data_IF_921926634095
#
_entry.id   IF_921926634095
#
_cell.length_a   1.000
_cell.length_b   1.000
_cell.length_c   1.000
_cell.angle_alpha   90.00
_cell.angle_beta   90.00
_cell.angle_gamma   90.00
#
_symmetry.space_group_name_H-M   'P 1'
#
loop_
_entity.id
_entity.type
_entity.pdbx_description
1 polymer ?
#
# COMPACT_ATOMS: atom_id res chain seq x y z
N UNK A 1 8.23 27.32 15.36
CA UNK A 1 9.22 26.15 15.08
C UNK A 1 8.68 24.91 14.30
N UNK A 2 8.11 24.97 13.44
CA UNK A 2 6.89 23.89 13.07
C UNK A 2 8.75 22.25 12.46
N UNK A 3 8.02 21.49 13.15
CA UNK A 3 9.16 19.90 12.77
C UNK A 3 9.45 19.97 11.19
N UNK A 4 10.05 20.17 10.29
CA UNK A 4 10.31 19.96 9.26
C UNK A 4 10.46 18.29 8.89
N UNK A 5 10.51 17.88 10.27
CA UNK A 5 11.18 16.24 10.30
C UNK A 5 10.53 14.81 9.52
N UNK A 6 9.37 15.30 8.97
CA UNK A 6 8.16 14.42 8.82
C UNK A 6 7.59 14.27 7.35
N UNK A 7 8.52 14.65 6.12
CA UNK A 7 8.00 15.43 5.12
C UNK A 7 8.46 14.20 4.11
N UNK A 8 9.48 13.75 3.86
CA UNK A 8 10.81 12.44 3.91
C UNK A 8 10.38 10.99 4.08
N UNK A 9 9.47 10.33 4.07
CA UNK A 9 9.41 8.92 4.07
C UNK A 9 8.19 8.28 3.11
N UNK A 10 8.17 6.79 3.37
CA UNK A 10 7.23 6.02 2.53
C UNK A 10 6.51 4.97 3.51
N UNK A 11 5.21 4.72 3.49
CA UNK A 11 4.57 4.02 4.17
C UNK A 11 4.60 2.66 3.51
N UNK A 12 4.71 1.62 3.78
CA UNK A 12 4.35 0.34 2.95
C UNK A 12 3.45 -0.35 3.62
N UNK A 13 2.22 -1.08 3.01
CA UNK A 13 1.43 -1.58 3.71
C UNK A 13 1.66 -2.85 2.54
N UNK A 14 1.07 -4.39 3.59
CA UNK A 14 1.28 -5.63 3.12
C UNK A 14 -0.71 -5.44 3.15
N UNK A 15 -1.32 -5.59 1.85
CA UNK A 15 -2.66 -6.13 2.27
C UNK A 15 -3.38 -7.06 1.81
N UNK A 16 -4.24 -8.05 2.35
CA UNK A 16 -5.16 -8.89 1.73
C UNK A 16 -6.46 -8.88 1.60
N UNK A 17 -6.84 -8.87 -0.14
CA UNK A 17 -8.56 -9.04 0.00
C UNK A 17 -9.05 -10.33 0.39
N UNK A 18 -10.26 -9.72 0.80
CA UNK A 18 -11.67 -10.45 1.18
C UNK A 18 -12.53 -10.15 0.39
N UNK A 19 -13.06 -11.89 -0.41
CA UNK A 19 -14.14 -11.95 -1.08
C UNK A 19 -15.02 -13.04 -0.70
N UNK A 20 -16.26 -12.26 0.16
CA UNK A 20 -17.40 -12.82 1.07
C UNK A 20 -17.80 -13.69 0.13
N UNK A 21 -18.50 -14.66 -0.01
CA UNK A 21 -19.45 -15.43 -0.91
C UNK A 21 -20.76 -14.59 -1.11
N UNK A 22 -20.75 -14.34 -2.59
CA UNK A 22 -21.46 -13.64 -3.43
C UNK A 22 -21.38 -12.11 -3.48
N UNK A 23 -20.05 -11.73 -2.98
CA UNK A 23 -19.25 -10.74 -2.75
C UNK A 23 -18.93 -10.25 -4.27
N UNK A 24 -19.26 -10.58 -4.79
CA UNK A 24 -18.25 -10.11 -6.26
C UNK A 24 -19.28 -10.35 -7.52
N UNK A 25 -20.62 -10.44 -7.34
CA UNK A 25 -21.97 -10.15 -8.01
C UNK A 25 -22.33 -8.47 -7.36
N UNK A 26 -22.15 -8.76 -5.98
CA UNK A 26 -23.14 -7.56 -5.31
C UNK A 26 -21.94 -6.15 -5.95
N UNK A 27 -20.53 -6.37 -6.26
CA UNK A 27 -19.63 -5.19 -6.55
C UNK A 27 -20.10 -4.86 -7.74
N UNK A 28 -20.75 -6.27 -8.95
CA UNK A 28 -20.62 -6.13 -10.12
C UNK A 28 -22.16 -5.02 -10.85
N UNK A 29 -23.26 -5.72 -9.31
CA UNK A 29 -24.39 -4.68 -9.52
C UNK A 29 -23.95 -3.09 -8.85
N UNK A 30 -23.01 -2.87 -7.67
CA UNK A 30 -22.66 -1.68 -7.71
C UNK A 30 -22.23 -0.65 -8.72
N UNK A 31 -21.00 -1.40 -9.45
CA UNK A 31 -20.73 -1.04 -10.44
C UNK A 31 -21.42 -0.80 -12.15
N UNK A 32 -23.01 -1.32 -12.00
CA UNK A 32 -23.55 -0.90 -12.80
C UNK A 32 -25.12 0.26 -12.14
N UNK A 33 -24.92 1.07 -11.34
CA UNK A 33 -25.44 1.83 -10.37
C UNK A 33 -26.56 1.28 -9.86
N UNK A 34 -26.63 0.01 -9.26
CA UNK A 34 -27.90 -0.31 -8.76
C UNK A 34 -27.60 -0.11 -6.94
N UNK A 35 -28.93 0.23 -6.25
CA UNK A 35 -28.56 0.61 -4.55
C UNK A 35 -28.31 -0.60 -4.38
N UNK A 36 -27.53 -0.81 -3.48
CA UNK A 36 -27.42 -2.04 -2.56
C UNK A 36 -28.15 -1.74 -0.97
N UNK A 37 -28.59 -2.71 -0.16
CA UNK A 37 -29.25 -2.37 1.13
C UNK A 37 -27.43 -2.52 1.69
N UNK A 38 -28.25 -1.94 3.38
CA UNK A 38 -26.53 -2.11 4.22
C UNK A 38 -26.12 -3.41 4.68
N UNK A 39 -27.07 -4.40 4.42
CA UNK A 39 -26.59 -5.53 4.99
C UNK A 39 -25.43 -6.18 3.27
N UNK A 40 -26.29 -5.51 2.05
CA UNK A 40 -25.69 -6.00 0.87
C UNK A 40 -24.15 -5.50 1.05
N UNK A 41 -24.01 -4.11 1.32
CA UNK A 41 -22.93 -3.16 1.26
C UNK A 41 -21.96 -4.14 2.33
N UNK A 42 -21.98 -4.68 3.94
CA UNK A 42 -21.37 -5.19 4.62
C UNK A 42 -20.64 -6.20 3.54
N UNK A 43 -21.11 -6.72 2.88
CA UNK A 43 -20.31 -8.40 2.41
C UNK A 43 -19.59 -7.78 0.86
N UNK A 44 -19.09 -6.85 0.70
CA UNK A 44 -18.42 -6.05 -0.33
C UNK A 44 -17.84 -6.83 -0.71
N UNK A 45 -16.46 -6.86 -0.96
CA UNK A 45 -14.77 -7.37 -1.63
C UNK A 45 -14.15 -5.87 -0.72
N UNK A 46 -13.24 -6.23 0.04
CA UNK A 46 -12.28 -5.50 1.04
C UNK A 46 -11.03 -5.97 1.24
N UNK A 47 -10.17 -4.67 1.30
CA UNK A 47 -8.90 -4.70 1.58
C UNK A 47 -8.24 -4.82 3.11
N UNK A 48 -7.55 -5.57 3.69
CA UNK A 48 -7.35 -5.31 5.17
C UNK A 48 -5.86 -5.62 5.07
N UNK A 49 -5.48 -4.07 5.67
CA UNK A 49 -3.84 -4.03 5.97
C UNK A 49 -3.50 -5.19 7.13
N UNK A 50 -2.77 -6.14 7.29
CA UNK A 50 -2.07 -7.72 7.35
C UNK A 50 -0.93 -6.57 8.57
N UNK A 51 -0.14 -6.02 7.38
CA UNK A 51 1.04 -5.19 8.20
C UNK A 51 1.32 -4.11 7.85
N UNK A 52 1.91 -3.15 8.15
CA UNK A 52 2.68 -1.46 7.78
C UNK A 52 3.95 -1.70 8.27
N UNK A 53 4.75 -0.74 8.07
CA UNK A 53 6.13 0.09 8.05
C UNK A 53 6.05 1.41 7.69
N UNK A 54 6.76 1.92 8.16
CA UNK A 54 7.05 3.87 7.92
C UNK A 54 8.72 3.21 7.41
N UNK A 55 9.75 3.79 6.27
CA UNK A 55 10.40 3.96 5.96
C UNK A 55 11.16 5.07 6.24
N UNK A 56 11.94 5.93 6.66
CA UNK A 56 12.51 7.14 6.78
C UNK A 56 14.21 7.24 7.07
N UNK A 57 14.85 6.49 6.39
CA UNK A 57 15.93 6.59 5.59
C UNK A 57 15.86 7.07 4.01
N UNK A 58 16.81 8.16 3.64
CA UNK A 58 16.55 8.71 2.68
C UNK A 58 16.81 7.76 1.46
N UNK A 59 18.25 7.62 1.63
CA UNK A 59 18.64 6.74 0.58
C UNK A 59 17.26 5.48 -0.11
N UNK A 60 16.69 4.61 0.98
CA UNK A 60 15.97 3.78 0.70
C UNK A 60 14.59 4.54 0.14
N UNK A 61 13.97 5.22 1.05
CA UNK A 61 12.83 6.12 0.14
C UNK A 61 13.41 6.60 -1.41
N UNK A 62 14.21 7.38 -1.52
CA UNK A 62 14.76 7.62 -2.77
C UNK A 62 14.46 6.29 -3.80
N UNK A 63 15.62 5.28 -3.58
CA UNK A 63 15.58 3.92 -4.16
C UNK A 63 13.78 2.91 -4.39
N UNK A 64 13.06 3.30 -3.26
CA UNK A 64 11.50 2.93 -3.58
C UNK A 64 10.60 3.54 -4.49
N UNK A 65 10.80 4.76 -4.22
CA UNK A 65 10.41 6.00 -5.48
C UNK A 65 11.04 5.47 -7.02
N UNK A 66 12.14 5.40 -7.28
CA UNK A 66 13.22 4.71 -8.57
C UNK A 66 12.46 3.53 -8.93
N UNK A 67 12.12 2.66 -7.88
CA UNK A 67 11.77 1.52 -8.39
C UNK A 67 10.16 1.12 -8.59
N UNK A 68 9.34 2.28 -8.15
CA UNK A 68 7.79 2.18 -8.26
C UNK A 68 7.70 3.14 -9.56
N UNK A 69 8.04 4.18 -9.63
CA UNK A 69 7.88 5.31 -10.37
C UNK A 69 8.01 4.92 -11.97
N UNK A 70 9.17 3.68 -12.43
CA UNK A 70 9.60 3.26 -13.28
C UNK A 70 8.58 1.95 -13.95
N UNK A 71 7.98 1.79 -12.74
CA UNK A 71 7.22 -0.29 -12.96
C UNK A 71 5.62 -0.12 -12.93
N UNK A 72 5.45 0.83 -11.91
CA UNK A 72 4.17 0.98 -11.39
C UNK A 72 3.12 2.66 -12.44
N UNK A 73 1.70 2.32 -12.90
CA UNK A 73 1.06 3.00 -13.65
C UNK A 73 0.78 4.48 -12.62
N UNK A 74 0.23 5.18 -12.71
CA UNK A 74 -0.01 6.31 -12.27
C UNK A 74 0.04 6.34 -11.14
N UNK A 75 0.40 6.90 -10.07
CA UNK A 75 0.04 7.03 -8.91
C UNK A 75 -1.46 7.38 -8.51
N UNK A 76 -1.78 6.68 -6.93
CA UNK A 76 -3.55 6.64 -6.91
C UNK A 76 -3.66 8.05 -6.08
N UNK A 77 -3.94 8.44 -5.84
CA UNK A 77 -4.16 9.76 -4.78
C UNK A 77 -5.39 8.96 -3.34
N UNK A 78 -4.91 8.21 -2.42
CA UNK A 78 -5.47 7.41 -1.38
C UNK A 78 -6.06 8.41 -0.13
N UNK A 79 -5.07 8.92 0.34
CA UNK A 79 -5.74 9.65 1.88
C UNK A 79 -4.82 10.54 2.64
N UNK A 80 -5.49 11.31 3.25
CA UNK A 80 -4.67 12.66 3.49
C UNK A 80 -4.22 12.21 5.54
N UNK A 81 -3.05 12.32 5.98
CA UNK A 81 -2.63 11.96 7.37
C UNK A 81 -2.19 13.45 7.48
N UNK A 82 -2.85 13.84 8.83
CA UNK A 82 -1.31 15.15 9.04
C UNK A 82 -1.18 16.72 8.00
N UNK A 83 -2.50 16.56 7.36
CA UNK A 83 -2.51 17.49 6.59
C UNK A 83 -1.99 17.21 5.03
N UNK A 84 -0.67 15.90 5.55
CA UNK A 84 -0.27 15.90 3.84
C UNK A 84 -1.17 14.19 2.77
N UNK A 85 -1.39 14.74 1.76
CA UNK A 85 -2.03 14.16 0.62
C UNK A 85 -0.93 13.05 0.74
N UNK A 86 -1.18 11.89 0.23
CA UNK A 86 -0.26 10.64 -0.10
C UNK A 86 -0.59 10.01 -1.71
N UNK A 87 0.25 10.10 -2.51
CA UNK A 87 0.33 8.81 -3.58
C UNK A 87 0.74 7.56 -3.31
N UNK A 88 -0.73 6.58 -3.44
CA UNK A 88 -0.05 5.26 -3.52
C UNK A 88 0.26 4.51 -4.91
N UNK A 89 1.38 3.90 -4.78
CA UNK A 89 1.79 2.73 -5.95
C UNK A 89 1.20 1.53 -5.33
N UNK A 90 0.06 0.54 -6.58
CA UNK A 90 -0.18 -0.47 -6.41
C UNK A 90 1.08 -1.25 -6.48
N UNK A 91 1.83 -2.42 -6.05
CA UNK A 91 3.02 -3.14 -6.25
C UNK A 91 2.66 -5.12 -6.40
N UNK A 92 2.81 -5.65 -6.99
CA UNK A 92 2.27 -7.00 -7.10
C UNK A 92 3.84 -7.78 -6.10
N UNK A 93 3.72 -8.25 -5.23
CA UNK A 93 4.35 -8.91 -4.46
C UNK A 93 5.49 -10.01 -4.91
N UNK A 94 4.91 -10.00 -5.91
CA UNK A 94 6.37 -11.21 -7.13
C UNK A 94 6.86 -10.25 -7.70
N UNK A 95 6.99 -9.15 -7.77
CA UNK A 95 7.79 -7.85 -8.53
C UNK A 95 9.49 -8.50 -7.49
N UNK A 96 10.26 -8.60 -8.50
CA UNK A 96 12.03 -9.13 -8.20
C UNK A 96 12.71 -8.08 -7.45
N UNK A 97 12.29 -6.70 -7.95
CA UNK A 97 13.04 -5.76 -7.02
C UNK A 97 12.72 -5.03 -6.42
N UNK A 98 11.48 -5.22 -6.17
CA UNK A 98 10.84 -4.96 -4.79
C UNK A 98 10.92 -6.08 -3.76
N UNK A 99 10.94 -7.28 -4.18
CA UNK A 99 11.42 -7.99 -3.50
C UNK A 99 13.19 -8.06 -2.79
N UNK A 100 14.23 -7.87 -3.53
CA UNK A 100 15.56 -7.64 -3.75
C UNK A 100 15.35 -6.41 -3.13
N UNK A 101 14.65 -5.39 -3.11
CA UNK A 101 15.08 -4.05 -2.35
C UNK A 101 14.73 -4.44 -0.82
N UNK A 102 12.85 -5.30 -0.37
CA UNK A 102 12.99 -5.59 1.00
C UNK A 102 14.31 -6.26 1.44
N UNK A 103 14.24 -7.55 0.76
CA UNK A 103 15.43 -8.45 1.69
C UNK A 103 16.81 -7.43 1.69
N UNK A 104 17.54 -7.06 1.13
CA UNK A 104 18.11 -6.06 1.44
C UNK A 104 18.48 -5.44 2.56
N UNK A 105 17.11 -4.61 2.49
CA UNK A 105 16.92 -2.72 3.03
C UNK A 105 16.54 -3.09 4.47
N UNK A 106 15.12 -3.97 3.93
CA UNK A 106 14.31 -3.97 5.11
C UNK A 106 14.27 -5.27 6.16
N UNK A 107 14.41 -6.30 5.55
CA UNK A 107 14.37 -7.46 6.23
C UNK A 107 15.23 -7.27 7.90
N UNK A 108 16.33 -6.80 7.68
CA UNK A 108 16.61 -6.67 8.84
C UNK A 108 16.31 -5.41 9.75
N UNK A 109 15.93 -4.34 9.36
CA UNK A 109 15.41 -3.21 10.46
C UNK A 109 14.07 -3.97 10.58
N UNK A 110 13.26 -4.41 9.74
CA UNK A 110 11.57 -5.05 9.67
C UNK A 110 11.45 -5.99 9.81
N UNK A 111 11.80 -7.18 10.67
CA UNK A 111 12.41 -8.54 10.69
C UNK A 111 10.75 -9.33 10.56
N UNK A 112 9.40 -8.94 11.02
CA UNK A 112 8.89 -9.17 11.34
C UNK A 112 7.49 -8.77 10.57
N UNK A 113 7.74 -7.56 9.61
CA UNK A 113 7.52 -6.98 8.60
C UNK A 113 7.53 -8.51 7.21
N UNK A 114 8.56 -8.47 7.05
CA UNK A 114 9.18 -9.97 5.97
C UNK A 114 8.56 -10.95 6.25
N UNK A 115 8.76 -11.21 7.91
CA UNK A 115 8.02 -12.70 8.02
C UNK A 115 6.60 -12.54 7.40
N UNK A 116 6.07 -11.49 8.00
CA UNK A 116 4.48 -11.33 7.28
C UNK A 116 4.44 -11.41 6.01
N UNK A 117 5.06 -10.76 5.05
CA UNK A 117 5.11 -10.86 4.10
C UNK A 117 5.28 -12.19 3.35
N UNK A 118 6.55 -12.81 3.77
CA UNK A 118 6.74 -14.34 3.43
C UNK A 118 5.91 -15.80 3.75
N UNK A 119 5.41 -15.42 4.65
CA UNK A 119 4.63 -16.62 5.52
C UNK A 119 3.10 -16.09 5.35
N UNK A 120 2.63 -15.03 4.61
CA UNK A 120 0.67 -14.63 4.23
C UNK A 120 0.81 -15.05 3.06
N UNK A 121 -0.27 -14.89 2.23
CA UNK A 121 -1.08 -14.98 1.12
C UNK A 121 -1.57 -13.54 0.94
N UNK A 122 -0.03 -12.73 0.44
CA UNK A 122 -0.08 -11.07 -0.01
C UNK A 122 -0.99 -11.33 -1.48
N UNK A 123 -1.87 -10.18 -1.25
CA UNK A 123 -2.56 -9.75 -2.77
C UNK A 123 -1.61 -8.83 -3.46
N UNK A 124 -1.15 -7.41 -2.42
CA UNK A 124 -1.25 -6.51 -2.97
C UNK A 124 -0.06 -6.20 -1.90
N UNK A 125 1.02 -4.96 -2.64
CA UNK A 125 1.90 -4.00 -1.51
C UNK A 125 1.62 -2.81 -1.91
N UNK A 126 1.08 -1.94 -1.02
CA UNK A 126 1.07 -0.41 -1.39
C UNK A 126 1.83 0.29 -0.92
N UNK A 127 2.59 1.06 -1.71
CA UNK A 127 3.85 1.70 -1.44
C UNK A 127 3.40 3.45 -1.28
N UNK A 128 3.49 4.11 -0.38
CA UNK A 128 2.72 5.43 -0.32
C UNK A 128 3.51 6.12 0.08
N UNK A 129 3.70 7.54 -0.24
CA UNK A 129 4.58 8.78 -0.49
C UNK A 129 3.40 9.77 -0.09
N UNK A 130 4.14 11.44 0.50
CA UNK A 130 3.87 12.48 0.47
C UNK A 130 3.90 12.79 -0.83
N UNK A 131 2.69 13.37 -1.27
CA UNK A 131 3.10 14.22 -2.43
C UNK A 131 4.11 15.33 -2.75
N UNK A 132 3.91 16.08 -1.44
CA UNK A 132 5.23 17.03 -1.47
C UNK A 132 6.13 16.68 -1.07
N UNK A 133 7.39 16.13 -1.51
CA UNK A 133 8.74 15.80 -1.07
C UNK A 133 9.40 17.33 -1.38
N UNK A 134 10.07 17.69 0.12
CA UNK A 134 10.82 18.80 -0.10
C UNK A 134 12.11 17.95 0.37
N UNK A 135 12.69 17.99 -0.71
CA UNK A 135 14.00 17.20 -0.93
C UNK A 135 15.60 18.22 -0.57
#
# INVERSE_FOLDING_TARGET
MTNNEHIFHAFVTLDEMFYPDGSLELRDRLNRGEKLTPEELSILPYSKVINEIKIDNSDDVISLINIVSSNCDNPHNLFEIDGLSYNSFLVDPSDMRIQQFFLNHIKKRFPEFWDTWVNNDIDDILISFPEKMEM
#
